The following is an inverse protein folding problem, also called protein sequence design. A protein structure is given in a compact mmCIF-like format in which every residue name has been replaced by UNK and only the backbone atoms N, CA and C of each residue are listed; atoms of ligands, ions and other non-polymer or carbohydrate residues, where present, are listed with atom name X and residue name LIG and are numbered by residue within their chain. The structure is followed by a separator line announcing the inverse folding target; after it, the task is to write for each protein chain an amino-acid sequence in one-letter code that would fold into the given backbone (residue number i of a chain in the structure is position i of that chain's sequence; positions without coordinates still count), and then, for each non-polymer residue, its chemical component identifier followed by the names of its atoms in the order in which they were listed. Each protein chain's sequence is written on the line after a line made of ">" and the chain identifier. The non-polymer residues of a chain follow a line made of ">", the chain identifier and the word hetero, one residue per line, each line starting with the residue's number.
data_IF_523533588091
#
_entry.id   IF_523533588091
#
_cell.length_a   1.000
_cell.length_b   1.000
_cell.length_c   1.000
_cell.angle_alpha   90.00
_cell.angle_beta   90.00
_cell.angle_gamma   90.00
#
_symmetry.space_group_name_H-M   'P 1'
#
loop_
_entity.id
_entity.type
_entity.pdbx_description
1 polymer ?
#
# COMPACT_ATOMS: atom_id res chain seq x y z
N UNK A 1 -14.67 3.13 12.55
CA UNK A 1 -14.57 3.96 10.98
C UNK A 1 -15.50 4.41 11.24
N UNK A 2 -15.93 6.09 10.58
CA UNK A 2 -16.84 6.70 9.67
C UNK A 2 -15.84 6.17 8.13
N UNK A 3 -17.09 5.74 7.49
CA UNK A 3 -16.46 5.71 5.99
C UNK A 3 -17.08 6.99 5.39
N UNK A 4 -15.34 7.41 5.90
CA UNK A 4 -15.25 8.84 5.06
C UNK A 4 -15.08 8.61 3.54
N UNK A 5 -15.92 8.80 2.71
CA UNK A 5 -15.85 8.75 1.31
C UNK A 5 -15.11 10.32 1.02
N UNK A 6 -13.88 9.69 0.62
CA UNK A 6 -12.66 10.70 -0.22
C UNK A 6 -13.26 10.99 -1.36
N UNK A 7 -13.48 12.32 -1.94
CA UNK A 7 -14.34 12.78 -2.99
C UNK A 7 -12.61 13.46 -3.79
N UNK A 8 -12.16 12.77 -5.03
CA UNK A 8 -11.37 12.72 -6.14
C UNK A 8 -11.53 13.23 -7.11
N UNK A 9 -13.02 13.04 -7.37
CA UNK A 9 -13.45 13.48 -8.18
C UNK A 9 -13.40 14.77 -9.91
N UNK A 10 -12.81 15.62 -9.28
CA UNK A 10 -12.22 16.80 -9.79
C UNK A 10 -11.09 16.55 -10.13
N UNK A 11 -10.17 16.04 -10.24
CA UNK A 11 -8.59 15.78 -10.08
C UNK A 11 -8.08 14.18 -10.19
N UNK A 12 -8.65 13.61 -10.47
CA UNK A 12 -8.59 12.03 -10.96
C UNK A 12 -7.98 12.29 -12.49
N UNK A 13 -6.84 11.67 -13.33
CA UNK A 13 -6.63 11.28 -14.46
C UNK A 13 -7.35 10.68 -15.21
N UNK A 14 -8.40 10.92 -16.19
CA UNK A 14 -9.18 10.34 -16.90
C UNK A 14 -8.93 9.11 -17.77
N UNK A 15 -7.51 8.96 -17.79
CA UNK A 15 -6.84 7.17 -18.24
C UNK A 15 -7.27 6.69 -16.75
N UNK A 16 -6.87 6.85 -15.75
CA UNK A 16 -6.59 6.02 -14.53
C UNK A 16 -8.29 5.53 -14.07
N UNK A 17 -9.11 6.83 -14.39
CA UNK A 17 -10.39 6.61 -13.62
C UNK A 17 -11.17 5.81 -14.67
N UNK A 18 -10.52 6.01 -15.79
CA UNK A 18 -11.51 4.97 -17.19
C UNK A 18 -11.23 3.24 -16.88
N UNK A 19 -9.74 3.38 -16.98
CA UNK A 19 -9.25 1.95 -16.59
C UNK A 19 -10.09 1.65 -15.36
N UNK A 20 -9.86 2.10 -14.51
CA UNK A 20 -10.67 1.28 -12.97
C UNK A 20 -12.10 1.23 -13.25
N UNK A 21 -13.12 2.31 -14.05
CA UNK A 21 -14.24 1.81 -14.51
C UNK A 21 -14.00 0.99 -15.28
N UNK A 22 -13.47 0.19 -16.26
CA UNK A 22 -13.59 -0.82 -17.50
C UNK A 22 -13.23 -2.07 -16.32
N UNK A 23 -12.45 -1.78 -15.24
CA UNK A 23 -12.35 -3.07 -14.16
C UNK A 23 -13.49 -3.56 -13.32
N UNK A 24 -14.31 -2.28 -12.77
CA UNK A 24 -15.04 -2.58 -11.87
C UNK A 24 -16.34 -3.03 -12.29
N UNK A 25 -16.41 -2.65 -13.95
CA UNK A 25 -17.61 -3.49 -14.21
C UNK A 25 -17.43 -4.86 -14.85
N UNK A 26 -16.20 -5.31 -15.34
CA UNK A 26 -15.79 -6.52 -15.31
C UNK A 26 -15.47 -7.17 -13.74
N UNK A 27 -15.20 -6.84 -13.21
CA UNK A 27 -15.32 -7.27 -11.53
C UNK A 27 -16.61 -7.51 -11.04
N UNK A 28 -17.53 -6.66 -11.59
CA UNK A 28 -18.86 -6.66 -10.98
C UNK A 28 -19.82 -7.73 -11.81
N UNK A 29 -19.39 -8.34 -13.12
CA UNK A 29 -20.14 -9.23 -13.60
C UNK A 29 -19.83 -10.82 -13.40
N UNK A 30 -18.64 -10.52 -12.53
CA UNK A 30 -17.61 -11.85 -12.12
C UNK A 30 -17.80 -12.11 -10.89
N UNK A 31 -18.78 -11.15 -10.19
CA UNK A 31 -18.42 -11.45 -8.44
C UNK A 31 -16.97 -10.78 -8.16
N UNK A 32 -16.38 -10.51 -8.36
CA UNK A 32 -15.17 -10.17 -7.60
C UNK A 32 -14.74 -9.15 -7.08
N UNK A 33 -14.03 -8.57 -5.48
CA UNK A 33 -14.56 -8.00 -5.06
C UNK A 33 -12.52 -7.02 -5.13
N UNK A 34 -12.46 -5.94 -5.74
CA UNK A 34 -11.23 -5.83 -5.61
C UNK A 34 -10.07 -3.92 -5.12
N UNK A 35 -9.20 -3.92 -4.91
CA UNK A 35 -8.60 -3.05 -4.33
C UNK A 35 -7.81 -2.50 -5.00
N UNK A 36 -7.51 -0.50 -4.94
CA UNK A 36 -6.38 -0.23 -5.99
C UNK A 36 -5.51 -0.08 -4.66
N UNK A 37 -4.16 -0.14 -4.78
CA UNK A 37 -2.76 0.13 -3.93
C UNK A 37 -1.80 0.61 -5.34
N UNK A 38 -0.73 0.32 -4.66
CA UNK A 38 0.63 1.34 -5.12
C UNK A 38 0.34 1.92 -5.16
N UNK A 39 1.38 2.97 -5.74
CA UNK A 39 2.29 3.95 -5.89
C UNK A 39 1.22 5.15 -6.42
N UNK A 40 -0.06 4.73 -7.45
CA UNK A 40 -1.03 5.22 -7.33
C UNK A 40 -1.76 6.22 -6.24
N UNK A 41 -2.11 4.96 -5.12
CA UNK A 41 -3.12 5.45 -4.33
C UNK A 41 -2.05 6.98 -3.22
N UNK A 42 -0.42 6.55 -3.54
CA UNK A 42 0.03 7.60 -2.68
C UNK A 42 -0.18 9.29 -3.22
N UNK A 43 -0.18 8.94 -4.90
CA UNK A 43 0.19 9.95 -5.65
C UNK A 43 -1.64 10.71 -5.32
N UNK A 44 -2.68 9.80 -5.48
CA UNK A 44 -3.75 10.25 -5.45
C UNK A 44 -3.96 10.71 -3.94
N UNK A 45 -3.80 10.45 -3.10
CA UNK A 45 -4.20 10.68 -1.48
C UNK A 45 -3.27 11.64 -1.02
N UNK A 46 -1.84 11.54 -1.28
CA UNK A 46 -1.09 12.20 -0.89
C UNK A 46 -0.98 13.45 -1.32
N UNK A 47 -0.28 13.23 -2.42
CA UNK A 47 -0.46 14.48 -3.62
C UNK A 47 -1.32 15.20 -3.67
N UNK A 48 -3.00 14.77 -4.58
CA UNK A 48 -4.01 15.47 -4.77
C UNK A 48 -4.95 15.95 -3.67
N UNK A 49 -4.75 15.03 -2.82
CA UNK A 49 -5.67 14.90 -1.96
C UNK A 49 -5.34 16.16 -0.44
N UNK A 50 -4.16 15.90 -0.11
CA UNK A 50 -3.33 16.57 1.02
C UNK A 50 -2.15 17.65 0.08
N UNK A 51 -1.90 17.93 -0.73
CA UNK A 51 -0.48 18.66 -1.10
C UNK A 51 0.57 18.22 -0.27
N UNK A 52 0.83 17.11 -0.23
CA UNK A 52 2.16 17.00 -0.02
C UNK A 52 3.12 16.18 -1.46
N UNK A 53 4.12 16.44 -1.32
CA UNK A 53 5.08 15.81 -2.70
C UNK A 53 5.12 14.42 -2.25
N UNK A 54 5.16 13.83 -3.60
CA UNK A 54 4.94 12.57 -3.67
C UNK A 54 5.77 12.08 -4.88
N UNK A 55 6.95 12.66 -5.39
CA UNK A 55 7.78 12.55 -6.37
C UNK A 55 7.60 12.61 -7.87
N UNK A 56 8.04 11.69 -8.53
CA UNK A 56 7.54 11.67 -9.71
C UNK A 56 6.10 10.52 -9.53
N UNK A 57 4.88 11.05 -10.53
CA UNK A 57 3.74 10.59 -10.86
C UNK A 57 3.82 9.30 -11.36
N UNK A 58 2.88 8.03 -10.78
CA UNK A 58 3.03 7.10 -11.58
C UNK A 58 2.07 7.09 -12.05
N UNK A 59 1.94 6.27 -13.53
CA UNK A 59 1.23 5.47 -14.23
C UNK A 59 -0.02 4.14 -14.32
N UNK A 60 1.48 3.20 -13.38
CA UNK A 60 1.36 1.90 -13.13
C UNK A 60 -0.17 1.76 -11.85
N UNK A 61 -0.84 0.78 -12.20
CA UNK A 61 -2.00 0.68 -11.24
C UNK A 61 -2.01 -0.92 -10.84
N UNK A 62 -1.80 -0.89 -9.35
CA UNK A 62 -1.63 -2.08 -8.81
C UNK A 62 -2.89 -2.77 -8.25
N UNK A 63 -3.21 -3.45 -8.22
CA UNK A 63 -4.80 -4.12 -7.93
C UNK A 63 -4.30 -5.33 -6.97
N UNK A 64 -4.97 -5.61 -5.71
CA UNK A 64 -5.48 -6.95 -5.42
C UNK A 64 -7.38 -7.11 -5.48
N UNK A 65 -7.13 -8.65 -6.05
CA UNK A 65 -8.23 -9.25 -6.33
C UNK A 65 -8.69 -10.01 -5.63
N UNK A 66 -9.41 -10.22 -4.78
CA UNK A 66 -10.07 -11.93 -4.34
C UNK A 66 -10.76 -12.69 -5.02
N UNK A 67 -9.64 -13.96 -5.17
CA UNK A 67 -10.42 -15.43 -6.50
C UNK A 67 -10.53 -16.35 -5.56
N UNK A 68 -11.24 -17.06 -5.74
CA UNK A 68 -11.58 -18.41 -5.35
C UNK A 68 -10.64 -19.32 -5.77
N UNK A 69 -10.32 -19.19 -7.10
CA UNK A 69 -8.88 -20.51 -7.65
C UNK A 69 -8.34 -19.81 -9.17
N UNK A 70 -7.25 -20.38 -9.41
CA UNK A 70 -6.85 -20.01 -10.63
C UNK A 70 -7.86 -19.65 -11.98
N UNK A 71 -9.03 -20.07 -11.75
CA UNK A 71 -9.40 -20.32 -13.15
C UNK A 71 -10.34 -19.18 -12.89
N UNK A 72 -10.87 -18.60 -12.22
CA UNK A 72 -11.40 -17.58 -11.78
C UNK A 72 -10.57 -16.21 -12.09
N UNK A 73 -9.03 -16.41 -11.51
CA UNK A 73 -8.62 -15.56 -11.78
C UNK A 73 -8.46 -15.43 -13.89
N UNK A 74 -8.19 -16.15 -14.33
CA UNK A 74 -7.72 -16.27 -15.23
C UNK A 74 -8.88 -15.56 -16.46
N UNK A 75 -10.12 -15.90 -15.76
CA UNK A 75 -11.90 -15.38 -16.52
C UNK A 75 -11.11 -14.29 -16.17
N UNK A 76 -11.34 -13.40 -15.21
CA UNK A 76 -11.02 -12.15 -14.83
C UNK A 76 -10.29 -11.31 -16.25
N UNK A 77 -9.07 -11.95 -16.34
CA UNK A 77 -7.91 -11.52 -17.21
C UNK A 77 -8.26 -11.35 -18.68
N UNK A 78 -9.42 -12.84 -19.29
CA UNK A 78 -9.46 -12.78 -20.02
C UNK A 78 -10.66 -12.22 -20.39
N UNK A 79 -11.29 -11.85 -19.54
CA UNK A 79 -12.57 -10.80 -19.85
C UNK A 79 -12.27 -9.41 -19.61
N UNK A 80 -11.31 -8.70 -19.10
CA UNK A 80 -10.62 -7.55 -19.29
C UNK A 80 -9.80 -7.59 -20.83
N UNK A 81 -9.16 -8.65 -21.82
CA UNK A 81 -8.65 -8.64 -22.62
C UNK A 81 -9.96 -8.78 -23.75
N UNK A 82 -11.02 -9.19 -23.38
CA UNK A 82 -11.72 -9.22 -24.51
C UNK A 82 -12.91 -7.93 -24.97
N UNK A 83 -12.65 -6.70 -23.93
CA UNK A 83 -13.19 -5.55 -24.17
C UNK A 83 -12.42 -4.97 -25.43
N UNK A 84 -10.87 -5.93 -25.51
CA UNK A 84 -10.26 -4.32 -26.55
C UNK A 84 -9.75 -3.86 -26.02
N UNK A 85 -9.40 -3.23 -24.79
CA UNK A 85 -9.00 -2.01 -23.91
C UNK A 85 -8.01 -2.68 -23.14
N UNK A 86 -7.77 -4.42 -23.49
CA UNK A 86 -6.63 -4.34 -22.28
C UNK A 86 -5.48 -5.67 -23.45
N UNK A 87 -4.68 -5.84 -22.87
CA UNK A 87 -3.64 -7.02 -23.58
C UNK A 87 -2.71 -7.02 -22.46
N UNK A 88 -2.21 -8.81 -22.44
CA UNK A 88 -1.39 -9.24 -21.98
C UNK A 88 -0.10 -8.22 -21.96
N UNK A 89 0.66 -8.26 -21.04
CA UNK A 89 2.30 -8.10 -20.95
C UNK A 89 3.19 -9.10 -21.15
N UNK A 90 3.89 -9.88 -22.10
CA UNK A 90 5.17 -11.13 -22.03
C UNK A 90 5.77 -11.17 -21.04
N UNK A 91 5.90 -10.22 -20.37
CA UNK A 91 6.89 -10.33 -19.34
C UNK A 91 6.91 -10.82 -17.90
N UNK A 92 5.94 -10.06 -17.74
CA UNK A 92 4.76 -9.98 -16.41
C UNK A 92 3.77 -10.43 -16.39
N UNK A 93 3.39 -12.00 -15.36
CA UNK A 93 2.21 -12.59 -15.57
C UNK A 93 0.90 -12.16 -15.35
N UNK A 94 1.06 -11.32 -13.93
CA UNK A 94 -0.03 -10.44 -13.58
C UNK A 94 -0.23 -9.38 -14.05
N UNK A 95 0.30 -8.72 -15.32
CA UNK A 95 0.29 -7.67 -16.01
C UNK A 95 -0.53 -7.44 -16.94
N UNK A 96 -1.73 -6.40 -17.13
CA UNK A 96 -1.97 -6.32 -18.46
C UNK A 96 -1.94 -4.94 -18.62
N UNK A 97 -2.28 -4.65 -19.99
CA UNK A 97 -1.54 -3.26 -20.47
C UNK A 97 -3.12 -2.28 -20.98
N UNK A 98 -3.41 -1.10 -20.35
CA UNK A 98 -4.63 -0.81 -20.99
C UNK A 98 -4.14 0.42 -21.85
N UNK A 99 -5.26 0.13 -23.13
CA UNK A 99 -5.29 1.39 -24.28
C UNK A 99 -3.50 1.61 -24.22
N UNK A 100 -2.37 0.41 -24.27
CA UNK A 100 -0.98 0.37 -24.81
C UNK A 100 -0.34 1.15 -23.82
N UNK A 101 -0.78 1.86 -22.97
CA UNK A 101 0.11 2.66 -22.23
C UNK A 101 -0.24 3.20 -20.96
N UNK A 102 -0.87 2.35 -19.86
CA UNK A 102 -0.95 2.35 -18.93
C UNK A 102 -1.20 0.80 -18.41
N UNK A 103 0.53 0.12 -17.45
CA UNK A 103 0.40 -0.83 -17.04
C UNK A 103 -0.58 -0.87 -15.64
N UNK A 104 -1.18 -2.34 -15.56
CA UNK A 104 -1.93 -2.88 -14.81
C UNK A 104 -1.88 -4.08 -14.07
N UNK A 105 -1.14 -4.06 -12.91
CA UNK A 105 -1.09 -5.31 -11.99
C UNK A 105 -2.07 -6.18 -11.75
N UNK A 106 -2.69 -7.20 -11.61
CA UNK A 106 -4.35 -7.60 -11.42
C UNK A 106 -2.92 -8.89 -10.22
N UNK A 107 -3.03 -8.33 -9.04
CA UNK A 107 -2.60 -9.48 -7.99
C UNK A 107 -3.81 -10.17 -7.41
N UNK A 108 -3.71 -11.59 -7.64
CA UNK A 108 -5.24 -12.47 -7.09
C UNK A 108 -4.64 -12.61 -5.37
N UNK A 109 -5.60 -12.87 -4.44
CA UNK A 109 -5.18 -13.44 -3.33
C UNK A 109 -6.57 -13.33 -2.60
N UNK A 110 -6.42 -14.65 -1.43
CA UNK A 110 -7.49 -14.92 -0.92
C UNK A 110 -7.45 -16.85 -1.05
N UNK A 111 -8.12 -17.77 -1.59
CA UNK A 111 -7.81 -19.04 -1.67
C UNK A 111 -6.92 -19.72 -2.56
N UNK A 112 -6.32 -18.84 -3.30
CA UNK A 112 -5.54 -19.17 -4.02
C UNK A 112 -3.77 -18.88 -2.98
N UNK A 113 -4.21 -18.75 -2.77
CA UNK A 113 -2.80 -18.25 -1.59
C UNK A 113 -2.53 -19.58 -0.76
N UNK A 114 -1.50 -19.83 -0.93
CA UNK A 114 -0.45 -20.74 0.05
C UNK A 114 -0.48 -20.57 1.65
N UNK A 115 -0.02 -21.47 2.46
CA UNK A 115 -0.21 -21.30 4.29
C UNK A 115 1.01 -20.21 4.34
N UNK A 116 1.96 -20.27 3.74
CA UNK A 116 3.21 -18.98 3.88
C UNK A 116 2.54 -17.66 3.46
N UNK A 117 1.31 -17.44 2.88
CA UNK A 117 0.98 -16.16 2.42
C UNK A 117 1.46 -15.99 0.77
N UNK A 118 2.07 -17.14 0.14
CA UNK A 118 2.34 -17.17 -1.16
C UNK A 118 1.56 -16.91 -2.08
N UNK A 119 1.58 -16.17 -3.35
CA UNK A 119 0.94 -17.03 -4.72
C UNK A 119 1.60 -17.20 -5.62
N UNK A 120 1.43 -18.40 -6.22
CA UNK A 120 2.52 -18.91 -7.16
C UNK A 120 1.61 -19.61 -8.81
N UNK A 121 2.07 -18.41 -9.82
CA UNK A 121 1.30 -18.35 -10.82
C UNK A 121 1.64 -19.65 -11.60
N UNK A 122 0.15 -20.33 -12.04
CA UNK A 122 -0.23 -21.21 -13.10
C UNK A 122 0.45 -21.19 -14.51
N UNK A 123 1.16 -22.05 -15.04
CA UNK A 123 1.36 -23.44 -15.24
C UNK A 123 2.48 -24.42 -14.05
N UNK A 124 3.48 -23.94 -14.17
CA UNK A 124 4.87 -23.61 -13.83
C UNK A 124 5.41 -23.73 -12.41
N UNK A 125 4.23 -23.14 -11.73
CA UNK A 125 4.34 -21.97 -10.24
C UNK A 125 5.36 -21.81 -10.04
N UNK A 126 6.40 -21.29 -10.95
CA UNK A 126 7.72 -20.64 -10.40
C UNK A 126 7.76 -19.32 -10.16
N UNK A 127 6.74 -18.71 -10.54
CA UNK A 127 6.65 -17.22 -10.67
C UNK A 127 5.99 -17.20 -9.23
N UNK A 128 6.59 -16.60 -8.02
CA UNK A 128 5.81 -16.46 -6.82
C UNK A 128 5.69 -14.85 -6.37
N UNK A 129 4.58 -14.56 -5.56
CA UNK A 129 5.06 -13.48 -5.01
C UNK A 129 4.29 -13.21 -3.49
N UNK A 130 4.93 -12.63 -2.85
CA UNK A 130 4.63 -12.53 -1.47
C UNK A 130 3.31 -11.66 -1.11
N UNK A 131 2.06 -11.82 -0.66
CA UNK A 131 0.99 -10.92 -0.73
C UNK A 131 0.48 -11.58 0.92
N UNK A 132 1.18 -11.73 1.48
CA UNK A 132 0.94 -11.25 3.09
C UNK A 132 0.39 -10.11 3.71
N UNK A 133 -0.63 -9.85 4.35
CA UNK A 133 -1.39 -8.68 4.47
C UNK A 133 -1.69 -7.85 3.45
N UNK A 134 -2.29 -8.90 2.14
CA UNK A 134 -3.50 -8.28 1.41
C UNK A 134 -4.55 -8.25 1.86
N UNK A 135 -5.10 -9.53 2.75
CA UNK A 135 -6.20 -9.35 3.31
C UNK A 135 -6.72 -8.34 4.90
N UNK A 136 -6.12 -8.49 5.11
CA UNK A 136 -5.68 -7.18 6.10
C UNK A 136 -5.87 -6.02 5.74
N UNK A 137 -5.12 -5.75 4.65
CA UNK A 137 -5.23 -4.42 3.84
C UNK A 137 -6.72 -3.88 3.06
N UNK A 138 -7.09 -5.32 2.87
CA UNK A 138 -8.59 -5.25 2.01
C UNK A 138 -9.64 -4.77 3.18
N UNK A 139 -9.42 -5.73 4.09
CA UNK A 139 -10.73 -5.86 5.20
C UNK A 139 -10.75 -4.01 5.32
N UNK A 140 -9.87 -3.10 5.54
CA UNK A 140 -9.36 -2.13 6.11
C UNK A 140 -9.36 -0.82 5.01
N UNK A 141 -9.98 -1.15 3.77
CA UNK A 141 -9.66 -0.08 2.38
C UNK A 141 -10.71 1.01 3.19
N UNK A 142 -10.30 2.21 2.13
CA UNK A 142 -10.83 3.27 2.13
C UNK A 142 -11.70 3.68 0.81
N UNK A 143 -12.72 4.55 0.95
CA UNK A 143 -13.45 4.38 -0.19
C UNK A 143 -13.66 5.92 -0.95
N UNK A 144 -13.27 5.60 -1.95
CA UNK A 144 -12.59 6.76 -2.72
C UNK A 144 -13.57 6.94 -4.06
N UNK A 145 -14.28 8.42 -4.35
CA UNK A 145 -15.16 8.33 -5.75
C UNK A 145 -14.37 9.28 -6.51
N UNK A 146 -13.92 8.60 -7.56
CA UNK A 146 -13.41 9.12 -8.91
C UNK A 146 -14.27 9.72 -9.73
N UNK A 147 -14.88 9.61 -10.05
CA UNK A 147 -15.48 10.26 -10.72
C UNK A 147 -17.41 10.28 -10.35
N UNK A 148 -18.55 10.65 -11.05
CA UNK A 148 -20.11 10.43 -10.67
C UNK A 148 -20.25 9.32 -10.95
N UNK A 149 -20.27 8.37 -9.75
CA UNK A 149 -20.90 7.15 -9.95
C UNK A 149 -19.58 6.18 -9.86
N UNK A 150 -18.49 6.63 -9.64
CA UNK A 150 -17.41 5.48 -9.53
C UNK A 150 -16.83 5.79 -8.41
N UNK A 151 -17.24 5.19 -7.39
CA UNK A 151 -16.25 4.80 -6.03
C UNK A 151 -15.97 3.43 -5.80
N UNK A 152 -14.83 3.53 -6.16
CA UNK A 152 -13.69 2.24 -5.78
C UNK A 152 -12.88 2.09 -4.19
N UNK A 153 -11.89 0.79 -4.11
CA UNK A 153 -11.84 0.67 -2.74
C UNK A 153 -10.34 1.16 -2.78
N UNK A 154 -9.75 1.94 -2.12
CA UNK A 154 -8.32 1.87 -2.30
C UNK A 154 -7.64 1.30 -0.65
N UNK A 155 -6.19 1.07 -0.75
CA UNK A 155 -5.19 0.56 0.45
C UNK A 155 -5.73 2.12 1.11
N UNK A 156 -5.96 1.77 2.60
CA UNK A 156 -5.37 3.06 4.04
C UNK A 156 -4.34 3.32 3.51
N UNK A 157 -3.43 4.37 3.91
CA UNK A 157 -2.24 4.68 4.30
C UNK A 157 -1.33 3.80 4.77
N UNK A 158 -1.83 3.09 6.27
CA UNK A 158 -1.63 2.13 6.71
C UNK A 158 -1.36 0.74 7.10
N UNK A 159 -2.39 0.63 5.39
CA UNK A 159 -2.13 -1.09 4.53
C UNK A 159 -1.16 -0.65 4.07
N UNK A 160 -1.11 0.49 3.24
CA UNK A 160 0.26 1.21 2.09
C UNK A 160 1.77 0.74 3.29
N UNK A 161 1.50 1.00 4.52
CA UNK A 161 3.13 1.00 4.70
C UNK A 161 3.45 -0.42 5.18
N UNK A 162 2.13 -1.53 5.41
CA UNK A 162 2.05 -2.49 5.40
C UNK A 162 2.71 -3.72 4.64
N UNK A 163 1.58 -3.45 3.36
CA UNK A 163 2.22 -4.49 2.16
C UNK A 163 3.75 -3.49 1.49
N UNK A 164 4.33 -2.08 1.83
CA UNK A 164 5.39 -1.77 1.14
C UNK A 164 6.83 -2.39 1.95
N UNK A 165 6.43 -2.55 3.19
CA UNK A 165 7.79 -3.45 4.31
C UNK A 165 7.61 -4.50 3.61
N UNK A 166 7.01 -5.13 3.16
CA UNK A 166 6.97 -6.47 3.17
C UNK A 166 7.46 -6.54 1.68
N UNK A 167 6.67 -5.97 0.81
CA UNK A 167 7.47 -6.06 -0.21
C UNK A 167 8.82 -5.52 -0.64
N UNK A 168 9.25 -4.77 -0.01
CA UNK A 168 10.63 -3.87 0.43
C UNK A 168 11.33 -5.26 0.56
N UNK A 169 11.18 -5.95 1.91
CA UNK A 169 12.01 -7.34 2.43
C UNK A 169 12.01 -8.21 1.42
N UNK A 170 11.03 -8.62 0.72
CA UNK A 170 10.99 -9.61 -0.17
C UNK A 170 11.95 -9.17 -1.86
N UNK A 171 11.87 -7.88 -2.19
CA UNK A 171 12.05 -7.78 -3.41
C UNK A 171 13.41 -6.22 -3.51
N UNK A 172 13.91 -5.93 -2.44
CA UNK A 172 14.65 -4.78 -2.58
C UNK A 172 16.14 -5.07 -2.87
N UNK A 173 16.72 -6.16 -3.07
CA UNK A 173 17.72 -6.61 -3.96
C UNK A 173 17.64 -6.43 -5.35
N UNK A 174 16.24 -6.27 -6.00
CA UNK A 174 16.08 -6.10 -7.15
C UNK A 174 15.66 -5.12 -7.77
N UNK A 175 14.52 -4.60 -6.81
CA UNK A 175 14.36 -3.60 -6.79
C UNK A 175 14.29 -2.21 -5.53
N UNK A 176 15.32 -1.69 -5.17
CA UNK A 176 15.95 -0.79 -3.60
C UNK A 176 15.93 -0.24 -3.60
N UNK A 177 14.58 0.59 -4.55
CA UNK A 177 14.11 2.36 -4.93
C UNK A 177 12.69 2.38 -4.23
N UNK A 178 11.66 1.07 -5.39
CA UNK A 178 10.25 1.11 -5.44
C UNK A 178 9.99 1.15 -4.12
N UNK A 179 10.29 0.88 -3.08
CA UNK A 179 9.37 0.09 -1.88
C UNK A 179 9.73 1.31 -1.13
N UNK A 180 10.96 1.39 -0.78
CA UNK A 180 11.87 2.77 -0.10
C UNK A 180 11.50 4.02 0.08
N UNK A 181 10.94 4.59 -1.16
CA UNK A 181 10.66 6.00 -1.34
C UNK A 181 9.20 5.90 -0.81
N UNK A 182 8.09 4.93 -0.95
CA UNK A 182 6.47 4.85 -0.38
C UNK A 182 6.72 5.23 1.39
N UNK A 183 7.58 4.03 1.84
CA UNK A 183 7.86 4.09 2.84
C UNK A 183 8.50 5.39 3.56
N UNK A 184 9.12 5.85 2.87
CA UNK A 184 9.92 7.45 3.41
C UNK A 184 9.20 8.69 3.75
N UNK A 185 8.06 8.48 2.13
CA UNK A 185 6.84 9.30 1.76
C UNK A 185 5.59 9.12 3.18
N UNK A 186 5.54 7.98 3.48
CA UNK A 186 4.33 7.43 4.26
C UNK A 186 5.07 8.16 5.57
N UNK A 187 6.06 7.62 6.18
CA UNK A 187 6.95 8.09 7.30
C UNK A 187 6.71 9.55 7.83
N UNK A 188 7.11 10.24 6.79
CA UNK A 188 7.35 11.97 7.20
C UNK A 188 6.13 12.44 7.33
N UNK A 189 5.42 12.30 6.28
CA UNK A 189 4.09 13.10 5.82
C UNK A 189 2.96 12.45 6.43
N UNK A 190 3.07 11.19 7.52
CA UNK A 190 1.67 10.92 8.11
C UNK A 190 1.43 11.71 8.90
N UNK A 191 1.64 12.71 9.16
CA UNK A 191 0.67 13.37 9.99
C UNK A 191 0.23 14.65 9.85
N UNK A 192 0.93 15.43 8.05
CA UNK A 192 -0.06 15.97 7.41
C UNK A 192 -0.74 15.22 6.63
N UNK A 193 -1.33 14.29 6.49
CA UNK A 193 -2.02 13.30 5.72
C UNK A 193 -3.74 13.61 6.38
N UNK A 194 -3.81 14.37 6.84
CA UNK A 194 -4.81 14.26 7.54
C UNK A 194 -5.36 14.04 9.20
N UNK A 195 -4.07 13.57 9.35
CA UNK A 195 -3.97 13.11 10.91
C UNK A 195 -3.14 13.97 12.04
N UNK A 196 -3.53 15.46 11.68
CA UNK A 196 -2.96 16.40 12.73
C UNK A 196 -4.11 16.91 13.59
N UNK A 197 -5.33 16.79 13.50
CA UNK A 197 -6.43 16.62 14.30
C UNK A 197 -6.28 15.84 15.54
N UNK A 198 -6.22 14.30 14.67
CA UNK A 198 -6.07 13.09 15.70
C UNK A 198 -5.00 12.94 16.56
N UNK A 199 -3.87 13.60 15.99
CA UNK A 199 -2.26 14.07 17.28
C UNK A 199 -2.52 14.78 18.17
N UNK A 200 -3.40 16.04 18.05
CA UNK A 200 -4.14 16.75 19.13
C UNK A 200 -4.89 16.29 20.06
N UNK A 201 -5.77 15.65 19.55
CA UNK A 201 -7.47 15.25 20.36
C UNK A 201 -7.17 14.39 20.88
N UNK A 202 -6.85 13.21 20.10
CA UNK A 202 -7.19 11.96 20.15
C UNK A 202 -5.85 10.94 20.89
N UNK A 203 -4.53 11.52 20.49
CA UNK A 203 -3.52 11.00 20.89
C UNK A 203 -2.18 12.38 21.01
N UNK A 204 -2.97 13.43 21.90
CA UNK A 204 -1.48 14.06 22.51
C UNK A 204 -0.25 13.43 23.27
N UNK A 205 -1.01 11.98 24.10
CA UNK A 205 0.36 11.44 24.16
C UNK A 205 1.67 11.04 23.18
N UNK A 206 1.43 11.13 22.11
CA UNK A 206 2.11 11.18 20.77
C UNK A 206 3.41 12.08 20.97
N UNK A 207 2.35 13.71 21.04
CA UNK A 207 3.26 14.60 20.83
C UNK A 207 3.95 14.88 21.98
N UNK A 208 3.87 14.53 23.45
CA UNK A 208 4.60 14.94 24.73
C UNK A 208 5.49 14.06 24.35
N UNK A 209 5.52 12.61 23.93
CA UNK A 209 6.50 11.76 24.06
C UNK A 209 7.77 12.18 22.83
N UNK A 210 7.26 12.70 21.99
CA UNK A 210 8.39 12.79 20.53
C UNK A 210 8.57 14.56 20.95
N UNK A 211 8.58 14.88 22.16
CA UNK A 211 9.24 16.20 21.91
C UNK A 211 8.45 17.79 20.89
N UNK A 212 7.32 17.41 20.56
CA UNK A 212 6.34 17.93 19.77
C UNK A 212 6.84 17.67 18.48
N UNK A 213 7.77 16.64 17.97
CA UNK A 213 8.66 16.42 16.66
C UNK A 213 6.88 15.85 15.68
N UNK A 214 6.02 17.02 14.61
CA UNK A 214 4.77 16.07 14.36
C UNK A 214 5.54 15.29 13.44
N UNK A 215 6.26 14.85 13.00
CA UNK A 215 6.92 13.98 11.53
C UNK A 215 6.93 12.77 12.76
N UNK A 216 7.76 12.45 13.96
CA UNK A 216 7.80 11.47 14.64
C UNK A 216 6.79 10.93 15.01
N UNK A 217 6.03 12.17 15.96
CA UNK A 217 4.70 11.25 16.51
C UNK A 217 3.43 11.08 15.08
N UNK A 218 3.80 11.67 14.42
CA UNK A 218 3.06 10.99 12.86
C UNK A 218 3.47 9.54 12.38
N UNK A 219 4.60 9.57 12.36
CA UNK A 219 5.44 7.97 12.43
C UNK A 219 5.14 7.08 12.99
N UNK A 220 4.84 7.47 14.46
CA UNK A 220 4.45 6.63 15.29
C UNK A 220 2.85 6.02 15.63
N UNK A 221 2.10 7.40 15.26
CA UNK A 221 0.66 7.34 15.02
C UNK A 221 0.48 6.37 13.72
N UNK A 222 1.30 6.21 12.42
CA UNK A 222 1.12 5.17 11.37
C UNK A 222 1.12 3.87 12.04
N UNK A 223 2.54 3.55 13.05
CA UNK A 223 2.52 2.12 13.60
C UNK A 223 1.43 2.01 14.41
N UNK A 224 0.86 2.68 15.09
CA UNK A 224 -0.23 2.69 15.98
C UNK A 224 -1.35 1.87 14.95
N UNK A 225 -1.83 2.47 13.99
CA UNK A 225 -2.79 2.04 12.82
C UNK A 225 -2.12 1.23 12.24
N UNK A 226 -0.94 0.90 11.95
CA UNK A 226 -0.90 -0.36 11.27
C UNK A 226 -1.03 -1.67 12.21
N UNK A 227 -0.99 -1.54 13.49
CA UNK A 227 -1.05 -2.29 14.59
C UNK A 227 -2.69 -2.70 14.48
N UNK A 228 -3.45 -2.02 14.14
CA UNK A 228 -4.68 -1.88 14.26
C UNK A 228 -5.80 -2.69 13.55
N UNK A 229 -4.95 -2.86 12.46
CA UNK A 229 -5.29 -3.49 10.98
C UNK A 229 -4.69 -4.81 10.27
N UNK A 230 -3.12 -5.30 10.94
CA UNK A 230 -2.72 -6.06 10.99
C UNK A 230 -3.25 -7.09 11.68
N UNK A 231 -4.02 -8.40 10.94
CA UNK A 231 -3.37 -9.74 11.64
C UNK A 231 -2.36 -10.14 12.48
N UNK A 232 -2.36 -11.21 13.42
CA UNK A 232 -0.99 -11.43 14.57
C UNK A 232 -0.35 -12.24 13.27
N UNK A 233 -0.52 -12.63 12.15
CA UNK A 233 0.42 -13.40 11.38
C UNK A 233 1.25 -11.82 10.17
N UNK A 234 0.30 -11.40 10.37
CA UNK A 234 0.92 -10.06 9.61
C UNK A 234 1.86 -9.22 10.41
N UNK A 235 1.30 -8.94 11.48
CA UNK A 235 1.96 -8.09 12.76
C UNK A 235 3.22 -8.88 13.42
N UNK A 236 3.57 -9.89 13.00
CA UNK A 236 4.72 -10.58 13.37
C UNK A 236 5.69 -10.72 12.34
N UNK A 237 5.36 -10.61 11.22
CA UNK A 237 5.84 -10.57 9.69
C UNK A 237 6.62 -9.24 9.38
N UNK A 238 5.68 -8.12 9.70
CA UNK A 238 6.31 -6.69 9.68
C UNK A 238 7.34 -6.24 10.87
N UNK A 239 7.39 -6.78 12.29
CA UNK A 239 8.13 -6.89 13.14
C UNK A 239 9.35 -7.44 13.14
N UNK A 240 9.44 -8.55 12.21
CA UNK A 240 10.45 -9.47 12.21
C UNK A 240 11.37 -8.64 11.03
N UNK A 241 10.83 -8.34 9.92
CA UNK A 241 11.51 -7.12 9.20
C UNK A 241 12.06 -5.94 9.53
N UNK A 242 11.05 -5.28 10.35
CA UNK A 242 11.47 -3.83 11.11
C UNK A 242 12.92 -4.55 12.46
N UNK A 243 12.77 -4.97 12.99
CA UNK A 243 13.82 -5.80 13.87
C UNK A 243 14.89 -6.31 13.20
N UNK A 244 15.17 -6.87 11.92
CA UNK A 244 16.14 -7.44 11.25
C UNK A 244 16.96 -6.06 10.23
N UNK A 245 16.48 -5.30 9.73
CA UNK A 245 16.39 -4.44 8.88
C UNK A 245 16.74 -2.85 9.54
N UNK A 246 16.44 -2.74 10.86
CA UNK A 246 16.90 -1.18 11.38
C UNK A 246 17.82 -1.23 13.07
N UNK A 247 18.57 -2.61 12.60
CA UNK A 247 19.76 -2.66 13.65
C UNK A 247 21.06 -2.21 13.28
N UNK A 248 21.33 -0.82 13.72
CA UNK A 248 22.47 -0.08 12.99
C UNK A 248 23.81 -1.13 13.20
N UNK A 249 23.98 -2.42 14.31
CA UNK A 249 25.01 -2.86 14.46
C UNK A 249 24.97 -3.85 13.66
N UNK A 250 24.00 -4.39 13.18
CA UNK A 250 23.83 -5.81 11.98
C UNK A 250 23.19 -5.69 11.06
N UNK A 251 22.30 -5.03 10.77
CA UNK A 251 21.97 -4.59 9.05
C UNK A 251 20.87 -3.44 9.48
N UNK A 252 21.44 -2.40 8.37
CA UNK A 252 20.89 -1.10 8.55
C UNK A 252 20.40 -0.64 6.96
N UNK A 253 20.20 -1.90 6.35
CA UNK A 253 19.53 -2.01 5.14
C UNK A 253 18.18 -1.06 4.73
N UNK A 254 17.31 -1.24 5.91
CA UNK A 254 16.31 -0.45 5.69
C UNK A 254 16.47 1.02 5.96
N UNK A 255 17.25 1.49 6.73
CA UNK A 255 17.52 2.46 7.62
C UNK A 255 17.87 3.47 6.09
N UNK A 256 19.42 2.94 5.32
CA UNK A 256 20.29 3.22 4.55
C UNK A 256 18.74 3.94 3.61
N UNK A 257 18.27 2.47 3.06
CA UNK A 257 17.41 2.95 1.64
C UNK A 257 16.41 3.71 2.34
N UNK A 258 15.32 4.43 3.02
CA UNK A 258 14.86 5.24 3.84
C UNK A 258 15.38 6.60 4.11
N UNK A 259 16.59 6.37 4.44
CA UNK A 259 17.42 7.87 4.31
C UNK A 259 17.67 8.56 3.08
N UNK A 260 17.78 7.53 2.17
CA UNK A 260 18.12 8.35 1.00
C UNK A 260 16.81 9.15 -0.17
N UNK A 261 16.01 8.73 0.77
CA UNK A 261 14.25 9.62 0.23
C UNK A 261 13.97 10.70 0.86
N UNK A 262 14.97 10.78 2.38
CA UNK A 262 14.12 12.03 2.98
C UNK A 262 15.08 13.03 2.45
N UNK A 263 14.46 14.06 2.73
CA UNK A 263 14.54 15.43 1.87
C UNK A 263 16.41 15.71 2.21
N UNK A 264 16.46 15.16 3.72
CA UNK A 264 18.07 15.79 4.27
C UNK A 264 18.78 14.74 4.34
N UNK A 265 18.87 13.73 3.79
CA UNK A 265 19.03 12.53 3.47
C UNK A 265 20.06 11.89 5.04
N UNK A 266 19.21 12.21 5.89
CA UNK A 266 19.81 12.16 7.24
C UNK A 266 19.21 10.52 7.35
N UNK A 267 20.15 9.95 8.20
CA UNK A 267 20.74 8.61 8.71
C UNK A 267 19.45 8.47 10.31
N UNK A 268 20.19 9.21 10.61
CA UNK A 268 19.65 9.08 12.38
C UNK A 268 18.31 9.62 12.21
N UNK A 269 17.49 10.27 11.34
CA UNK A 269 16.51 10.61 11.49
C UNK A 269 15.39 9.98 10.46
N UNK A 270 16.20 8.83 9.83
CA UNK A 270 15.37 7.91 9.15
C UNK A 270 15.49 6.42 10.59
N UNK A 271 16.44 5.96 10.95
CA UNK A 271 16.59 5.73 12.31
C UNK A 271 14.93 5.64 13.03
N UNK A 272 15.28 6.88 13.41
CA UNK A 272 14.37 7.46 14.64
C UNK A 272 13.10 7.70 14.07
N UNK A 273 12.90 7.69 12.26
CA UNK A 273 11.11 7.61 11.85
C UNK A 273 10.87 5.57 12.22
N UNK A 274 11.88 5.10 11.66
CA UNK A 274 11.81 3.78 11.75
C UNK A 274 11.41 2.71 13.49
N UNK A 275 12.09 3.01 14.40
CA UNK A 275 12.15 3.56 15.22
C UNK A 275 10.75 3.44 16.44
N UNK A 276 10.07 4.77 15.57
CA UNK A 276 8.88 5.59 16.57
C UNK A 276 7.80 4.65 15.49
N UNK A 277 8.04 4.05 14.16
CA UNK A 277 6.89 3.40 13.54
C UNK A 277 6.98 2.05 14.38
N UNK A 278 7.91 1.13 14.72
CA UNK A 278 8.22 0.11 15.16
C UNK A 278 7.25 0.16 16.98
N UNK A 279 7.92 1.52 17.52
CA UNK A 279 7.04 1.42 18.70
C UNK A 279 6.22 1.91 18.69
N UNK A 280 4.95 1.98 17.30
CA UNK A 280 3.98 2.43 17.58
C UNK A 280 3.12 1.01 17.62
N UNK A 281 3.75 0.00 16.79
CA UNK A 281 3.31 -1.12 16.89
C UNK A 281 3.17 -1.78 17.97
N UNK A 282 4.03 -1.67 18.30
CA UNK A 282 4.15 -2.34 20.06
C UNK A 282 3.26 -1.94 21.11
N UNK A 283 3.04 -0.28 20.75
CA UNK A 283 2.12 0.58 21.76
C UNK A 283 1.19 -0.40 22.44
N UNK A 284 1.06 -0.44 23.61
CA UNK A 284 -0.17 -1.03 23.85
C UNK A 284 -1.67 -0.03 24.10
N UNK A 285 -2.71 -0.59 23.51
CA UNK A 285 -3.86 0.16 23.63
C UNK A 285 -4.03 0.81 24.96
N UNK A 286 -4.02 1.69 25.03
CA UNK A 286 -4.88 2.29 26.01
C UNK A 286 -6.30 2.26 25.58
N UNK A 287 -7.19 1.13 26.79
CA UNK A 287 -8.60 1.45 26.60
C UNK A 287 -9.16 2.75 27.39
N UNK A 288 -9.46 3.50 25.73
CA UNK A 288 -10.53 4.74 26.03
C UNK A 288 -11.81 4.43 26.28
#
# INVERSE_FOLDING_TARGET
>A
MTNILIDLSKNTDPLIANCLKAIKNVAGELDIDFFVMGAVVRDLILGQLYGLPTGLETKDIDLGITVKDWEHYQEMKDRLISTGSFSSDEKTVHRLIYKNSCPVDIIPFGSVETSEGVVCWPPEYSIEMDVTGFQDAWENTVSVRLARGLNIRFVSLAGMAVLKLIAWNDRHHEFPTKDAVDIATLLKYYSQAGNEDRLFDSHSDLMETEGFDFEFAGARLLGRDMAEIMSSKTKKTVLDILTINTDPDKNDSLIIAVSNYLPDKNYERSLNFLQNLKTGILDKKKRI
#
